data_IF_906280845811
#
_entry.id   IF_906280845811
#
_cell.length_a   1.000
_cell.length_b   1.000
_cell.length_c   1.000
_cell.angle_alpha   90.00
_cell.angle_beta   90.00
_cell.angle_gamma   90.00
#
_symmetry.space_group_name_H-M   'P 1'
#
loop_
_entity.id
_entity.type
_entity.pdbx_description
1 polymer ?
#
# COMPACT_ATOMS: atom_id res chain seq x y z
N UNK A 1 -7.70 -18.60 -14.68
CA UNK A 1 -6.98 -17.54 -14.07
C UNK A 1 -6.45 -18.13 -12.36
N UNK A 2 -7.59 -17.61 -11.87
CA UNK A 2 -7.88 -17.36 -10.45
C UNK A 2 -6.99 -18.79 -9.91
N UNK A 3 -7.43 -20.33 -9.88
CA UNK A 3 -6.90 -21.28 -9.74
C UNK A 3 -5.19 -21.23 -9.62
N UNK A 4 -4.90 -21.01 -11.12
CA UNK A 4 -3.16 -20.99 -11.21
C UNK A 4 -2.40 -19.85 -10.05
N UNK A 5 -3.66 -18.69 -9.82
CA UNK A 5 -2.68 -18.04 -9.15
C UNK A 5 -3.00 -18.19 -7.75
N UNK A 6 -3.95 -18.67 -7.46
CA UNK A 6 -3.94 -19.33 -5.45
C UNK A 6 -3.01 -20.64 -5.54
N UNK A 7 -2.63 -21.59 -6.49
CA UNK A 7 -1.73 -22.37 -6.12
C UNK A 7 -0.57 -22.17 -6.36
N UNK A 8 0.17 -20.97 -7.04
CA UNK A 8 1.60 -20.09 -7.03
C UNK A 8 1.44 -19.85 -5.88
N UNK A 9 0.60 -18.72 -5.45
CA UNK A 9 1.34 -17.96 -4.13
C UNK A 9 0.56 -19.19 -2.80
N UNK A 10 -0.04 -20.64 -2.63
CA UNK A 10 -0.07 -21.31 -2.16
C UNK A 10 1.13 -21.72 -1.59
N UNK A 11 2.18 -22.21 -3.23
CA UNK A 11 3.25 -22.99 -3.08
C UNK A 11 4.61 -22.02 -2.38
N UNK A 12 4.40 -20.77 -2.60
CA UNK A 12 5.28 -19.99 -2.48
C UNK A 12 4.98 -18.94 -1.27
N UNK A 13 4.09 -18.71 -0.44
CA UNK A 13 3.84 -17.76 0.75
C UNK A 13 3.80 -19.07 1.39
N UNK A 14 3.07 -20.24 1.49
CA UNK A 14 2.61 -20.97 3.36
C UNK A 14 3.55 -22.28 2.90
N UNK A 15 3.95 -22.86 1.92
CA UNK A 15 4.47 -23.89 2.35
C UNK A 15 6.39 -24.20 1.64
N UNK A 16 6.68 -22.76 1.89
CA UNK A 16 7.96 -22.34 1.31
C UNK A 16 8.96 -22.46 2.51
N UNK A 17 9.54 -23.73 3.23
CA UNK A 17 10.48 -23.47 4.40
C UNK A 17 11.95 -22.30 3.81
N UNK A 18 12.08 -22.04 3.54
CA UNK A 18 13.33 -20.90 2.55
C UNK A 18 12.41 -19.70 2.71
N UNK A 19 11.11 -19.53 2.74
CA UNK A 19 10.71 -18.17 2.63
C UNK A 19 10.36 -17.34 4.46
N UNK A 20 11.21 -16.72 4.71
CA UNK A 20 12.05 -16.13 5.93
C UNK A 20 9.95 -14.90 6.03
N UNK A 21 9.98 -14.10 4.84
CA UNK A 21 9.33 -12.97 4.93
C UNK A 21 8.61 -12.64 3.08
N UNK A 22 7.53 -12.52 2.41
CA UNK A 22 7.06 -12.79 1.67
C UNK A 22 6.00 -10.76 1.71
N UNK A 23 6.08 -10.03 0.66
CA UNK A 23 5.19 -8.75 0.88
C UNK A 23 4.82 -8.70 -0.67
N UNK A 24 3.10 -8.41 -0.53
CA UNK A 24 2.75 -8.93 -1.83
C UNK A 24 1.90 -7.24 -2.19
N UNK A 25 2.22 -6.26 -3.03
CA UNK A 25 1.66 -4.93 -3.10
C UNK A 25 0.75 -4.99 -4.58
N UNK A 26 -0.25 -4.50 -4.82
CA UNK A 26 -1.18 -4.24 -6.06
C UNK A 26 -1.67 -2.79 -5.44
N UNK A 27 -2.73 -2.54 -7.02
CA UNK A 27 -3.25 -1.56 -6.79
C UNK A 27 -4.40 -1.94 -6.65
N UNK A 28 -5.25 -3.45 -6.52
CA UNK A 28 -6.34 -3.81 -6.31
C UNK A 28 -6.29 -4.25 -5.08
N UNK A 29 -7.51 -3.84 -3.98
CA UNK A 29 -6.96 -4.67 -2.76
C UNK A 29 -7.45 -6.39 -2.82
N UNK A 30 -6.54 -6.73 -3.46
CA UNK A 30 -7.17 -8.74 -3.45
C UNK A 30 -7.43 -9.48 -2.29
N UNK A 31 -6.63 -8.53 -1.52
CA UNK A 31 -6.27 -9.18 0.03
C UNK A 31 -7.60 -9.68 0.70
N UNK A 32 -8.89 -9.93 0.60
CA UNK A 32 -10.56 -10.23 0.80
C UNK A 32 -10.69 -11.63 -0.28
N UNK A 33 -9.95 -11.79 -0.79
CA UNK A 33 -10.27 -12.83 -1.98
C UNK A 33 -9.69 -14.22 -1.46
N UNK A 34 -11.00 -14.83 -1.78
CA UNK A 34 -11.10 -16.45 -1.99
C UNK A 34 -9.88 -17.11 -2.07
N UNK A 35 -8.49 -16.31 -2.91
CA UNK A 35 -7.38 -17.03 -3.73
C UNK A 35 -6.32 -17.06 -2.66
N UNK A 36 -6.58 -15.98 -1.15
CA UNK A 36 -5.61 -16.48 -0.27
C UNK A 36 -6.09 -16.84 1.15
N UNK A 37 -7.18 -17.45 0.61
CA UNK A 37 -7.62 -18.50 2.22
C UNK A 37 -6.80 -19.58 2.38
N UNK A 38 -6.58 -19.49 3.65
CA UNK A 38 -4.72 -20.68 4.07
C UNK A 38 -3.75 -19.74 4.18
N UNK A 39 -3.47 -18.60 3.54
CA UNK A 39 -2.11 -18.22 4.01
C UNK A 39 -2.34 -17.63 5.69
N UNK A 40 -1.01 -18.24 6.38
CA UNK A 40 -0.88 -18.27 7.47
C UNK A 40 -0.20 -17.08 8.01
N UNK A 41 -0.05 -15.86 9.01
CA UNK A 41 -0.03 -14.88 9.25
C UNK A 41 -0.16 -13.76 8.06
N UNK A 42 -1.12 -13.56 7.52
CA UNK A 42 -1.40 -12.63 6.66
C UNK A 42 -1.80 -11.14 7.08
N UNK A 43 -1.44 -10.32 6.74
CA UNK A 43 -1.39 -8.80 7.28
C UNK A 43 -1.81 -7.90 5.77
N UNK A 44 -3.13 -7.65 5.89
CA UNK A 44 -3.04 -5.84 5.16
C UNK A 44 -2.41 -4.87 5.26
N UNK A 45 -2.12 -4.09 4.89
CA UNK A 45 -1.73 -2.82 5.14
C UNK A 45 -2.28 -2.26 3.66
N UNK A 46 -2.91 -0.88 4.46
CA UNK A 46 -3.52 0.15 2.73
C UNK A 46 -3.36 1.51 3.55
N UNK A 47 -3.35 2.57 2.34
CA UNK A 47 -3.03 3.30 2.57
C UNK A 47 -4.04 4.20 3.78
N UNK A 48 -5.03 4.11 4.53
CA UNK A 48 -6.59 4.06 5.14
C UNK A 48 -5.90 3.43 6.79
N UNK A 49 -5.18 2.19 6.71
CA UNK A 49 -5.19 2.44 7.59
C UNK A 49 -4.49 3.30 8.97
N UNK A 50 -4.39 3.09 10.29
CA UNK A 50 -4.32 4.03 11.14
C UNK A 50 -2.57 4.02 11.36
N UNK A 51 -2.20 2.98 11.46
CA UNK A 51 -1.03 2.35 11.49
C UNK A 51 0.02 3.15 9.63
N UNK A 52 -0.43 3.31 8.90
CA UNK A 52 0.01 3.63 7.75
C UNK A 52 -0.37 5.02 7.23
N UNK A 53 -1.52 5.93 7.37
CA UNK A 53 -2.01 7.50 7.70
C UNK A 53 -0.88 8.55 7.32
N UNK A 54 -0.19 8.45 8.72
CA UNK A 54 0.95 9.20 8.75
C UNK A 54 2.35 9.07 8.05
N UNK A 55 2.18 7.93 6.82
CA UNK A 55 3.17 7.97 6.13
C UNK A 55 3.05 8.10 4.77
N UNK A 56 2.09 8.81 4.23
CA UNK A 56 1.61 9.00 3.31
C UNK A 56 1.38 10.89 3.30
N UNK A 57 1.53 11.39 1.83
CA UNK A 57 1.16 13.00 1.71
C UNK A 57 2.79 13.31 2.10
N UNK A 58 2.64 14.86 1.61
CA UNK A 58 3.44 15.67 1.90
C UNK A 58 3.61 16.13 3.02
N UNK A 59 4.56 16.21 3.38
CA UNK A 59 5.27 17.33 4.76
C UNK A 59 4.96 19.06 4.45
N UNK A 60 4.74 19.80 5.39
CA UNK A 60 4.72 20.96 5.06
C UNK A 60 5.47 21.72 4.13
N UNK A 61 7.03 21.63 4.44
CA UNK A 61 8.14 21.52 3.92
C UNK A 61 8.23 21.12 2.08
N UNK A 62 7.89 19.92 2.35
CA UNK A 62 7.67 19.57 0.89
C UNK A 62 6.36 20.32 0.01
N UNK A 63 5.25 20.63 0.40
CA UNK A 63 4.46 20.99 -0.39
C UNK A 63 4.77 22.47 -0.44
N UNK A 64 5.65 23.38 0.51
CA UNK A 64 5.67 25.22 0.60
C UNK A 64 6.85 25.19 -0.91
N UNK A 65 7.98 23.82 -0.92
CA UNK A 65 8.84 23.45 -1.90
C UNK A 65 7.92 23.46 -3.24
N UNK A 66 7.37 22.56 -3.15
CA UNK A 66 6.64 22.42 -4.48
C UNK A 66 5.39 23.83 -5.37
N UNK A 67 4.88 24.30 -4.20
CA UNK A 67 4.09 25.30 -4.46
C UNK A 67 5.34 26.75 -5.05
N UNK A 68 6.51 26.71 -4.50
CA UNK A 68 7.30 27.96 -4.57
C UNK A 68 7.87 27.67 -5.83
N UNK A 69 8.45 26.19 -6.39
CA UNK A 69 8.80 26.34 -7.88
C UNK A 69 7.91 26.54 -8.99
N UNK A 70 6.88 26.28 -8.60
CA UNK A 70 5.51 26.26 -9.63
C UNK A 70 4.99 27.64 -9.74
N UNK A 71 5.43 29.03 -8.59
CA UNK A 71 4.48 30.09 -8.89
C UNK A 71 3.21 29.92 -8.23
N UNK A 72 3.20 28.99 -7.41
CA UNK A 72 2.03 28.49 -7.09
C UNK A 72 1.14 29.06 -5.35
N UNK A 73 2.38 29.67 -4.93
CA UNK A 73 2.18 29.74 -3.30
C UNK A 73 0.81 30.43 -3.08
N UNK A 74 0.02 31.32 -3.44
CA UNK A 74 -1.33 31.53 -3.50
C UNK A 74 -2.26 30.50 -3.03
N UNK A 75 -1.85 29.50 -3.51
CA UNK A 75 -3.09 28.39 -3.46
C UNK A 75 -2.16 27.54 -2.06
N UNK A 76 -1.87 27.95 -1.10
CA UNK A 76 -1.28 26.94 0.16
C UNK A 76 -2.40 26.80 0.81
N UNK A 77 -3.19 27.69 1.03
CA UNK A 77 -4.19 27.67 2.12
C UNK A 77 -5.21 26.16 1.61
N UNK A 78 -5.39 26.76 0.32
CA UNK A 78 -6.53 25.85 -0.29
C UNK A 78 -5.96 24.24 -0.28
N UNK A 79 -4.76 24.19 -0.64
CA UNK A 79 -4.13 23.38 -0.81
C UNK A 79 -3.81 22.55 0.75
N UNK A 80 -4.01 23.04 1.73
CA UNK A 80 -4.07 22.39 2.71
C UNK A 80 -5.26 22.07 3.61
N UNK A 81 -6.18 22.68 3.21
CA UNK A 81 -7.70 22.36 3.68
C UNK A 81 -8.41 20.94 2.97
N UNK A 82 -7.51 20.73 1.45
CA UNK A 82 -7.94 19.52 0.91
C UNK A 82 -7.50 18.35 1.36
#
# INVERSE_FOLDING_TARGET
MVVFLKNMFSAALKTNDALEKGILTGCLRIARESIFTGLNNFKVITIFDDTSNQQFGFTQKEMDSLLSDYQAEAYRDKVKEW
#
